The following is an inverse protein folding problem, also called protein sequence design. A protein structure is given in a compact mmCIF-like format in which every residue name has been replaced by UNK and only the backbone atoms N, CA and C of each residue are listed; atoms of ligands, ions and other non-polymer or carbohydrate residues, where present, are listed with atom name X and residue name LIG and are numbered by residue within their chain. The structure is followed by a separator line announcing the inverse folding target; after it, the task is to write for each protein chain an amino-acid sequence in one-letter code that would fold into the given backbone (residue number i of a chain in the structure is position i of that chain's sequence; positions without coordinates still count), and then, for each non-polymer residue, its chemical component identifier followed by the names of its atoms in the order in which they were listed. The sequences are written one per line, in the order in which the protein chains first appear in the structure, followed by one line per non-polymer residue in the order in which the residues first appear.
data_IF_285250417474
#
_entry.id   IF_285250417474
#
_cell.length_a   1.000
_cell.length_b   1.000
_cell.length_c   1.000
_cell.angle_alpha   90.00
_cell.angle_beta   90.00
_cell.angle_gamma   90.00
#
_symmetry.space_group_name_H-M   'P 1'
#
loop_
_entity.id
_entity.type
_entity.pdbx_description
1 polymer ?
#
# COMPACT_ATOMS: atom_id res chain seq x y z
N UNK A 1 14.18 -26.02 10.28
CA UNK A 1 12.92 -25.32 10.03
C UNK A 1 13.31 -24.24 8.58
N UNK A 2 12.86 -24.25 7.47
CA UNK A 2 13.42 -23.55 6.34
C UNK A 2 12.32 -22.30 6.20
N UNK A 3 12.53 -21.23 6.11
CA UNK A 3 12.33 -19.67 6.06
C UNK A 3 12.59 -19.04 4.47
N UNK A 4 11.53 -19.38 3.57
CA UNK A 4 11.99 -18.56 2.65
C UNK A 4 12.41 -16.85 2.90
N UNK A 5 13.19 -16.47 2.58
CA UNK A 5 13.18 -14.66 2.30
C UNK A 5 12.92 -14.64 0.87
N UNK A 6 11.32 -13.71 0.54
CA UNK A 6 10.95 -13.39 -0.86
C UNK A 6 11.43 -11.90 -0.99
N UNK A 7 12.02 -12.20 -2.16
CA UNK A 7 12.80 -10.62 -2.92
C UNK A 7 12.41 -10.55 -4.34
N UNK A 8 11.60 -9.46 -4.33
CA UNK A 8 10.96 -9.08 -5.92
C UNK A 8 12.39 -8.20 -5.87
N UNK A 9 12.20 -7.37 -7.41
CA UNK A 9 13.14 -6.14 -7.69
C UNK A 9 13.02 -4.74 -6.73
N UNK A 10 14.10 -4.58 -6.33
CA UNK A 10 13.88 -3.66 -5.47
C UNK A 10 13.69 -3.33 -3.71
N UNK A 11 13.48 -5.08 -3.49
CA UNK A 11 13.61 -5.31 -1.91
C UNK A 11 15.07 -5.32 -1.52
N UNK A 12 15.14 -4.71 0.00
CA UNK A 12 16.71 -4.32 0.44
C UNK A 12 16.97 -4.98 1.67
N UNK A 13 16.08 -5.43 2.56
CA UNK A 13 15.86 -5.93 4.13
C UNK A 13 16.57 -7.23 4.10
N UNK A 14 17.41 -8.12 3.00
CA UNK A 14 17.93 -8.94 3.04
C UNK A 14 18.41 -9.65 3.95
N UNK A 15 20.05 -8.86 4.66
CA UNK A 15 20.29 -9.23 5.41
C UNK A 15 20.03 -9.36 6.72
N UNK A 16 19.40 -8.41 7.54
CA UNK A 16 18.93 -8.04 8.62
C UNK A 16 17.50 -8.97 8.77
N UNK A 17 16.62 -8.95 7.69
CA UNK A 17 16.08 -10.77 7.61
C UNK A 17 16.32 -11.98 7.86
N UNK A 18 17.72 -12.10 7.21
CA UNK A 18 18.29 -13.76 7.31
C UNK A 18 18.85 -14.02 8.89
N UNK A 19 19.48 -12.69 9.80
CA UNK A 19 20.22 -12.33 10.55
C UNK A 19 19.05 -12.72 12.04
N UNK A 20 18.07 -12.35 11.93
CA UNK A 20 16.73 -12.28 12.27
C UNK A 20 16.50 -13.89 12.65
N UNK A 21 15.85 -14.16 11.54
CA UNK A 21 15.59 -15.81 11.25
C UNK A 21 16.88 -16.50 11.75
N UNK A 22 18.39 -16.53 11.89
CA UNK A 22 18.97 -16.94 12.12
C UNK A 22 18.91 -17.34 13.62
N UNK A 23 19.47 -15.78 14.41
CA UNK A 23 19.23 -15.33 16.08
C UNK A 23 17.90 -16.41 16.57
N UNK A 24 16.70 -16.25 15.70
CA UNK A 24 15.72 -16.89 16.18
C UNK A 24 15.85 -18.89 16.31
N UNK A 25 16.69 -19.45 15.78
CA UNK A 25 17.66 -20.62 15.38
C UNK A 25 16.83 -21.65 14.25
N UNK A 26 16.28 -20.84 13.06
CA UNK A 26 15.95 -20.96 12.21
C UNK A 26 16.69 -21.08 10.83
N UNK A 27 16.53 -21.55 9.53
CA UNK A 27 17.44 -21.93 8.38
C UNK A 27 16.81 -20.65 7.55
N UNK A 28 17.41 -19.27 7.10
CA UNK A 28 17.46 -18.29 6.22
C UNK A 28 17.37 -19.40 4.61
N UNK A 29 16.46 -19.15 3.92
CA UNK A 29 16.42 -19.95 2.13
C UNK A 29 16.44 -18.53 1.56
N UNK A 30 17.22 -18.04 1.05
CA UNK A 30 17.46 -16.59 -0.35
C UNK A 30 16.32 -17.30 -1.06
N UNK A 31 15.28 -16.68 -1.67
CA UNK A 31 14.73 -16.59 -2.62
C UNK A 31 14.15 -15.76 -3.80
N UNK A 32 14.60 -15.19 -4.81
CA UNK A 32 14.30 -14.68 -5.45
C UNK A 32 13.03 -14.82 -6.27
N UNK A 33 12.23 -13.92 -6.90
CA UNK A 33 10.95 -13.78 -6.90
C UNK A 33 10.90 -14.70 -8.68
N UNK A 34 11.99 -14.71 -9.50
CA UNK A 34 12.51 -15.90 -10.41
C UNK A 34 13.05 -16.92 -10.60
N UNK A 35 13.26 -17.45 -9.04
CA UNK A 35 13.54 -18.43 -8.65
C UNK A 35 12.82 -19.77 -9.05
N UNK A 36 12.88 -21.40 -9.23
CA UNK A 36 12.24 -22.06 -9.38
C UNK A 36 11.16 -22.53 -8.51
N UNK A 37 10.15 -22.82 -8.55
CA UNK A 37 9.42 -22.77 -7.44
C UNK A 37 9.19 -23.90 -6.63
N UNK A 38 9.73 -24.97 -7.32
CA UNK A 38 10.29 -26.13 -6.11
C UNK A 38 11.07 -25.55 -4.89
N UNK A 39 11.89 -24.88 -4.89
CA UNK A 39 12.49 -24.29 -4.03
C UNK A 39 11.97 -23.29 -2.97
N UNK A 40 10.88 -23.15 -3.33
CA UNK A 40 9.77 -22.31 -2.51
C UNK A 40 8.92 -23.48 -1.45
N UNK A 41 8.36 -24.24 -2.31
CA UNK A 41 7.82 -25.25 -1.72
C UNK A 41 8.55 -25.91 -0.61
N UNK A 42 9.80 -26.20 -0.85
CA UNK A 42 10.51 -26.63 0.06
C UNK A 42 10.27 -26.28 1.43
N UNK A 43 10.44 -25.05 1.91
CA UNK A 43 10.33 -24.12 2.94
C UNK A 43 9.07 -24.52 3.93
N UNK A 44 9.37 -24.22 5.13
CA UNK A 44 8.56 -24.31 5.97
C UNK A 44 7.28 -23.32 5.89
N UNK A 45 8.19 -21.94 5.87
CA UNK A 45 7.08 -20.53 5.99
C UNK A 45 8.24 -19.77 5.25
N UNK A 46 7.25 -18.28 5.05
CA UNK A 46 7.59 -17.55 4.31
C UNK A 46 7.82 -15.99 4.86
N UNK A 47 9.19 -15.02 4.71
CA UNK A 47 8.99 -13.99 5.38
C UNK A 47 9.02 -13.20 3.71
N UNK A 48 8.42 -12.09 3.76
CA UNK A 48 8.06 -11.04 2.45
C UNK A 48 9.01 -9.72 3.53
N UNK A 49 9.98 -9.63 2.79
CA UNK A 49 11.16 -8.57 3.50
C UNK A 49 10.48 -7.23 2.88
N UNK A 50 11.17 -6.03 3.69
CA UNK A 50 11.16 -4.75 3.01
C UNK A 50 11.68 -4.33 2.00
N UNK A 51 11.07 -3.17 1.20
CA UNK A 51 11.76 -2.36 0.62
C UNK A 51 11.09 -1.37 -0.42
N UNK A 52 11.44 -1.72 -1.99
CA UNK A 52 10.47 -0.69 -2.52
C UNK A 52 10.71 -1.92 -3.87
N UNK A 53 9.53 -2.36 -3.63
CA UNK A 53 9.41 -3.70 -4.63
C UNK A 53 8.77 -3.21 -6.10
N UNK A 54 9.40 -2.83 -7.13
CA UNK A 54 9.45 -2.63 -8.37
C UNK A 54 9.35 -1.06 -8.53
N UNK A 55 10.16 -0.48 -7.23
CA UNK A 55 10.18 1.07 -7.15
C UNK A 55 8.86 1.76 -6.80
N UNK A 56 8.32 0.84 -6.36
CA UNK A 56 6.43 1.46 -5.44
C UNK A 56 5.98 1.73 -6.86
N UNK A 57 5.98 1.33 -8.47
CA UNK A 57 4.90 1.87 -9.38
C UNK A 57 3.45 2.02 -9.60
N UNK A 58 3.27 2.36 -9.84
CA UNK A 58 1.49 2.46 -9.44
C UNK A 58 1.17 2.46 -8.33
N UNK A 59 1.35 1.88 -7.37
CA UNK A 59 1.46 2.15 -6.02
C UNK A 59 2.61 0.85 -5.59
N UNK A 60 2.74 1.21 -3.99
CA UNK A 60 3.99 0.46 -2.88
C UNK A 60 3.22 -1.32 -3.07
N UNK A 61 3.93 -2.02 -3.39
CA UNK A 61 3.37 -3.64 -3.50
C UNK A 61 2.52 -4.02 -4.33
N UNK A 62 2.01 -3.12 -4.99
CA UNK A 62 0.96 -3.87 -5.78
C UNK A 62 1.48 -4.52 -7.09
N UNK A 63 2.39 -4.62 -7.89
CA UNK A 63 3.42 -4.99 -9.02
C UNK A 63 3.47 -6.71 -8.62
N UNK A 64 4.26 -6.41 -7.33
CA UNK A 64 5.08 -7.71 -6.29
C UNK A 64 3.25 -8.40 -6.00
N UNK A 65 1.88 -7.87 -5.92
CA UNK A 65 1.07 -8.50 -5.42
C UNK A 65 0.61 -9.48 -6.50
N UNK A 66 1.11 -9.10 -7.54
CA UNK A 66 0.44 -9.90 -8.81
C UNK A 66 0.89 -10.49 -9.12
N UNK A 67 2.58 -11.07 -8.66
CA UNK A 67 3.34 -11.99 -9.09
C UNK A 67 3.13 -13.49 -9.14
N UNK A 68 2.99 -14.31 -9.85
CA UNK A 68 2.78 -15.27 -9.86
C UNK A 68 3.60 -16.57 -8.10
N UNK A 69 4.27 -16.13 -8.07
CA UNK A 69 5.14 -16.67 -6.55
C UNK A 69 3.85 -15.98 -5.21
N UNK A 70 3.29 -14.61 -5.20
CA UNK A 70 2.01 -14.76 -4.20
C UNK A 70 1.03 -15.48 -4.60
N UNK A 71 1.16 -16.29 -5.57
CA UNK A 71 0.10 -17.24 -5.54
C UNK A 71 0.08 -18.41 -5.09
N UNK A 72 1.32 -18.91 -5.30
CA UNK A 72 1.86 -20.16 -4.71
C UNK A 72 1.69 -20.11 -2.84
N UNK A 73 2.64 -18.64 -2.15
CA UNK A 73 2.26 -18.53 -1.20
C UNK A 73 1.02 -18.78 -0.47
N UNK A 74 0.06 -17.92 -1.37
CA UNK A 74 -1.33 -17.94 -0.49
C UNK A 74 -1.40 -19.25 -0.73
N UNK A 75 -1.38 -20.28 -1.57
CA UNK A 75 -1.97 -21.83 -1.60
C UNK A 75 -0.81 -22.39 -0.31
N UNK A 76 0.04 -22.19 -0.41
CA UNK A 76 0.81 -23.19 0.85
C UNK A 76 0.54 -22.23 2.46
N UNK A 77 0.05 -20.79 2.62
CA UNK A 77 -0.75 -20.21 3.60
C UNK A 77 -1.83 -20.65 3.82
N UNK A 78 -2.95 -21.38 3.15
CA UNK A 78 -4.05 -21.80 3.35
C UNK A 78 -4.07 -23.27 3.74
N UNK A 79 -2.68 -23.92 3.63
CA UNK A 79 -2.06 -25.02 4.49
C UNK A 79 -1.14 -24.92 5.83
N UNK A 80 -1.62 -23.59 6.19
CA UNK A 80 -1.37 -23.10 7.56
C UNK A 80 -0.05 -22.72 7.46
N UNK A 81 0.96 -22.37 6.83
CA UNK A 81 1.99 -22.38 6.82
C UNK A 81 2.14 -20.80 7.17
N UNK A 82 2.41 -20.24 7.92
CA UNK A 82 3.03 -18.96 8.19
C UNK A 82 3.83 -17.92 7.25
N UNK A 83 3.28 -16.98 7.21
CA UNK A 83 3.85 -15.48 6.02
C UNK A 83 3.77 -14.14 6.90
N UNK A 84 4.71 -14.09 7.28
CA UNK A 84 5.19 -12.57 7.68
C UNK A 84 5.74 -11.57 6.32
N UNK A 85 4.83 -10.62 6.49
CA UNK A 85 5.19 -9.25 5.90
C UNK A 85 5.45 -8.22 6.26
N UNK A 86 6.77 -7.44 6.04
CA UNK A 86 7.27 -6.18 6.73
C UNK A 86 7.36 -5.66 5.84
N UNK A 87 7.02 -4.41 6.39
CA UNK A 87 6.76 -2.88 5.23
C UNK A 87 6.75 -2.89 4.46
N UNK A 88 7.76 -2.79 2.91
CA UNK A 88 7.14 -3.40 2.04
C UNK A 88 6.01 -4.86 1.43
N UNK A 89 6.68 -5.53 2.36
CA UNK A 89 6.02 -7.02 2.18
C UNK A 89 4.48 -6.73 3.11
N UNK A 90 4.21 -5.79 3.74
CA UNK A 90 3.14 -5.80 4.83
C UNK A 90 2.30 -5.10 3.40
N UNK A 91 2.41 -4.49 2.95
CA UNK A 91 1.59 -4.02 1.55
C UNK A 91 1.30 -4.91 0.32
N UNK A 92 2.44 -5.77 -0.06
CA UNK A 92 2.25 -6.60 -0.47
C UNK A 92 0.92 -7.51 -0.43
N UNK A 93 1.31 -8.03 1.77
CA UNK A 93 -0.02 -8.40 1.80
C UNK A 93 -0.62 -8.13 1.83
N UNK A 94 -0.90 -7.00 1.85
CA UNK A 94 -2.47 -6.06 1.81
C UNK A 94 -3.36 -6.08 0.60
N UNK A 95 -2.35 -6.23 -0.56
CA UNK A 95 -2.81 -5.64 -1.81
C UNK A 95 -2.97 -6.74 -2.52
N UNK A 96 -2.77 -7.81 -2.29
CA UNK A 96 -3.13 -9.42 -2.74
C UNK A 96 -4.35 -10.05 -1.71
N UNK A 97 -4.74 -8.99 -0.72
CA UNK A 97 -5.75 -9.36 -0.06
C UNK A 97 -5.64 -10.79 1.04
N UNK A 98 -4.44 -11.27 1.13
CA UNK A 98 -4.19 -12.17 2.02
C UNK A 98 -4.47 -11.48 3.26
N UNK A 99 -4.50 -10.68 3.84
CA UNK A 99 -4.54 -9.71 5.01
C UNK A 99 -5.70 -8.56 4.48
N UNK A 100 -6.48 -8.48 5.44
CA UNK A 100 -7.07 -8.92 6.62
C UNK A 100 -7.49 -10.58 5.89
N UNK A 101 -7.85 -11.59 4.74
CA UNK A 101 -7.68 -12.55 4.59
C UNK A 101 -9.45 -12.59 4.60
N UNK A 102 -10.29 -12.06 3.77
CA UNK A 102 -11.51 -11.77 3.43
C UNK A 102 -11.63 -12.95 1.73
N UNK A 103 -13.20 -13.62 2.05
CA UNK A 103 -13.50 -14.71 0.98
C UNK A 103 -12.78 -14.06 0.03
N UNK A 104 -12.43 -15.54 -0.57
CA UNK A 104 -11.54 -14.98 -2.04
C UNK A 104 -10.06 -14.27 -1.98
N UNK A 105 -9.82 -14.22 -1.20
CA UNK A 105 -8.73 -12.91 -0.92
C UNK A 105 -8.73 -11.50 -1.92
N UNK A 106 -10.19 -11.12 -1.45
CA UNK A 106 -10.87 -9.70 -1.39
C UNK A 106 -9.63 -8.73 -1.02
N UNK A 107 -9.70 -7.82 -1.51
CA UNK A 107 -8.95 -6.31 -0.93
C UNK A 107 -10.08 -6.00 0.04
N UNK A 108 -9.62 -5.64 1.50
CA UNK A 108 -10.50 -5.12 2.30
C UNK A 108 -10.03 -3.74 3.07
N UNK A 109 -8.62 -3.72 2.71
CA UNK A 109 -7.79 -2.61 3.62
C UNK A 109 -6.84 -1.44 2.20
N UNK A 110 -6.30 -0.55 2.82
CA UNK A 110 -5.11 -0.29 2.10
C UNK A 110 -3.97 0.17 2.79
N UNK A 111 -3.00 0.04 2.18
CA UNK A 111 -1.79 0.79 3.63
C UNK A 111 -1.55 1.93 2.26
N UNK A 112 -1.45 3.62 2.85
CA UNK A 112 -1.46 4.81 2.50
C UNK A 112 -1.04 5.59 2.31
N UNK A 113 -0.53 6.85 2.29
CA UNK A 113 0.74 7.92 2.51
C UNK A 113 0.20 8.24 3.80
N UNK A 114 2.20 8.05 4.42
CA UNK A 114 1.62 8.51 5.63
C UNK A 114 1.66 9.99 5.89
N UNK A 115 0.35 10.18 7.12
CA UNK A 115 -0.41 11.89 7.35
C UNK A 115 -0.15 11.78 8.86
N UNK A 116 1.01 12.56 9.42
CA UNK A 116 1.36 12.90 10.79
C UNK A 116 0.23 14.18 10.94
N UNK A 117 -0.64 13.48 12.04
CA UNK A 117 -1.75 14.33 12.45
C UNK A 117 -1.32 14.55 13.86
N UNK A 118 -1.77 15.97 14.42
CA UNK A 118 -1.37 16.73 15.58
C UNK A 118 -2.38 17.21 15.74
N UNK A 119 -3.41 17.10 17.14
CA UNK A 119 -4.49 18.22 17.32
C UNK A 119 -5.64 18.67 15.89
N UNK A 120 -5.81 17.68 15.03
CA UNK A 120 -6.31 17.57 13.91
C UNK A 120 -6.00 18.43 12.62
N UNK A 121 -4.55 18.86 13.06
CA UNK A 121 -3.81 19.32 11.80
C UNK A 121 -2.69 18.41 11.29
N UNK A 122 -2.47 18.64 9.91
CA UNK A 122 -1.26 17.89 9.48
C UNK A 122 0.24 18.17 9.46
N UNK A 123 1.14 17.87 9.92
CA UNK A 123 2.52 18.53 10.55
C UNK A 123 3.49 17.69 9.75
N UNK A 124 3.17 16.77 8.93
CA UNK A 124 3.77 16.18 7.88
C UNK A 124 3.67 15.37 6.36
N UNK A 125 3.90 14.88 5.64
CA UNK A 125 3.79 13.58 5.29
C UNK A 125 4.73 12.93 4.54
N UNK A 126 4.58 11.72 3.81
CA UNK A 126 5.91 10.95 3.28
C UNK A 126 6.94 10.41 4.17
N UNK A 127 7.50 10.05 3.37
CA UNK A 127 8.86 9.58 4.55
C UNK A 127 9.12 9.50 5.43
N UNK A 128 9.05 8.58 6.48
CA UNK A 128 9.40 8.87 7.72
C UNK A 128 10.01 8.04 8.74
N UNK A 129 11.34 8.01 9.17
CA UNK A 129 12.21 7.15 9.53
C UNK A 129 12.62 7.52 11.38
N UNK A 130 12.04 6.47 12.37
CA UNK A 130 12.24 6.57 13.59
C UNK A 130 11.64 5.64 14.10
N UNK A 131 12.17 5.69 15.47
CA UNK A 131 12.08 4.42 16.38
C UNK A 131 10.96 4.56 16.83
N UNK A 132 10.16 3.66 17.50
CA UNK A 132 8.60 3.56 17.58
C UNK A 132 8.35 2.50 19.06
N UNK A 133 7.32 2.87 19.59
CA UNK A 133 7.07 1.90 20.05
C UNK A 133 5.61 1.23 19.88
N UNK A 134 5.36 -0.34 20.05
CA UNK A 134 4.35 -1.23 19.11
C UNK A 134 3.65 -2.08 20.08
N UNK A 135 2.90 -1.92 20.97
CA UNK A 135 1.88 -2.86 22.21
C UNK A 135 1.34 -3.75 21.14
N UNK A 136 1.18 -5.13 21.74
CA UNK A 136 0.43 -5.98 21.39
C UNK A 136 -0.89 -6.13 22.05
N UNK A 137 -1.95 -6.05 20.98
CA UNK A 137 -3.26 -5.38 21.90
C UNK A 137 -4.24 -6.96 21.37
N UNK A 138 -3.73 -8.20 21.34
CA UNK A 138 -4.49 -9.12 20.97
C UNK A 138 -3.77 -10.22 21.42
N UNK A 139 -5.14 -11.40 21.75
CA UNK A 139 -4.60 -12.60 22.69
C UNK A 139 -2.80 -13.08 22.20
N UNK A 140 -2.09 -13.60 23.22
CA UNK A 140 -0.34 -13.81 22.45
C UNK A 140 -0.93 -14.51 21.57
N UNK A 141 -1.99 -15.78 21.41
CA UNK A 141 -2.20 -17.33 20.80
C UNK A 141 -2.87 -16.82 19.52
N UNK A 142 -3.55 -15.99 19.69
CA UNK A 142 -4.24 -15.58 18.47
C UNK A 142 -3.40 -15.28 17.47
N UNK A 143 -2.49 -15.87 17.28
CA UNK A 143 -1.17 -14.98 15.88
C UNK A 143 -0.15 -16.27 15.50
N UNK A 144 0.48 -16.91 14.85
CA UNK A 144 1.73 -17.24 14.68
C UNK A 144 3.06 -16.50 15.63
N UNK A 145 2.55 -15.17 15.16
CA UNK A 145 3.57 -14.56 15.20
C UNK A 145 4.20 -13.67 16.73
N UNK A 146 3.01 -13.90 17.52
CA UNK A 146 2.73 -12.93 18.68
C UNK A 146 2.63 -14.37 20.14
N UNK A 147 3.43 -15.34 20.22
CA UNK A 147 3.47 -16.49 21.20
C UNK A 147 4.17 -15.83 22.74
N UNK A 148 5.73 -15.39 22.01
CA UNK A 148 6.14 -15.33 23.11
C UNK A 148 6.32 -13.58 23.56
N UNK A 149 5.12 -13.19 23.19
CA UNK A 149 4.48 -11.74 23.86
C UNK A 149 3.94 -11.87 24.82
N UNK A 150 3.18 -10.85 25.91
CA UNK A 150 2.22 -11.27 26.77
C UNK A 150 1.62 -10.03 26.28
N UNK A 151 0.01 -9.78 26.41
CA UNK A 151 -0.71 -9.13 25.89
C UNK A 151 -0.33 -7.95 26.79
N UNK A 152 -0.54 -6.57 26.55
CA UNK A 152 0.04 -5.32 26.76
C UNK A 152 1.66 -5.08 26.70
N UNK A 153 2.62 -6.70 26.58
CA UNK A 153 3.95 -5.64 26.36
C UNK A 153 3.80 -5.06 25.37
N UNK A 154 4.55 -3.98 25.10
CA UNK A 154 5.53 -3.42 23.84
C UNK A 154 6.62 -3.45 23.35
N UNK A 155 7.23 -3.39 22.19
CA UNK A 155 8.73 -3.28 22.14
C UNK A 155 8.88 -1.77 21.22
N UNK A 156 10.36 -1.84 21.33
CA UNK A 156 11.15 -0.49 20.85
C UNK A 156 11.66 -1.05 19.24
N UNK A 157 11.19 -0.81 18.49
CA UNK A 157 11.58 -0.92 16.85
C UNK A 157 11.21 0.09 16.12
N UNK A 158 11.88 0.27 14.80
CA UNK A 158 11.98 1.07 13.86
C UNK A 158 10.93 1.04 12.82
N UNK A 159 10.81 2.54 12.07
CA UNK A 159 10.17 2.39 10.91
C UNK A 159 10.60 3.10 9.49
N UNK A 160 10.60 2.90 8.76
CA UNK A 160 10.97 3.67 7.64
C UNK A 160 10.18 3.39 6.32
N UNK A 161 9.47 4.37 6.13
CA UNK A 161 7.93 4.24 5.01
C UNK A 161 7.84 5.09 4.81
N UNK A 162 7.10 5.50 3.67
CA UNK A 162 6.31 6.45 3.24
C UNK A 162 4.79 6.26 2.88
N UNK A 163 4.28 5.03 2.65
CA UNK A 163 3.17 4.83 2.71
C UNK A 163 2.88 3.60 3.56
N UNK A 164 2.45 3.71 5.15
CA UNK A 164 2.59 2.75 5.65
C UNK A 164 1.13 2.82 6.75
N UNK A 165 0.23 3.37 6.23
CA UNK A 165 -1.00 4.44 7.12
C UNK A 165 -2.10 3.19 6.65
N UNK A 166 -2.52 2.24 7.74
CA UNK A 166 -3.79 1.54 7.74
C UNK A 166 -5.39 2.33 6.94
N UNK A 167 -5.62 1.61 5.90
CA UNK A 167 -6.67 2.80 5.83
C UNK A 167 -7.95 1.63 5.36
N UNK A 168 -9.26 1.61 6.18
CA UNK A 168 -10.35 0.49 5.75
C UNK A 168 -12.03 1.07 6.28
N UNK A 169 -12.27 0.15 5.89
CA UNK A 169 -14.32 1.23 6.39
C UNK A 169 -14.25 0.17 7.94
N UNK A 170 -14.85 1.42 8.98
CA UNK A 170 -15.05 1.38 10.31
C UNK A 170 -15.70 0.37 10.66
N UNK A 171 -16.67 -0.29 10.15
CA UNK A 171 -16.99 -2.02 10.03
C UNK A 171 -15.99 -2.71 9.57
N UNK A 172 -15.00 -2.91 9.17
CA UNK A 172 -14.14 -3.93 8.63
C UNK A 172 -12.97 -3.76 10.01
N UNK A 173 -12.85 -2.27 10.42
CA UNK A 173 -11.72 -2.04 11.81
C UNK A 173 -12.79 -3.18 13.14
N UNK A 174 -14.68 -2.43 12.54
CA UNK A 174 -14.85 -3.21 14.15
C UNK A 174 -14.31 -5.01 14.22
N UNK A 175 -14.53 -5.39 12.89
CA UNK A 175 -14.81 -7.03 12.82
C UNK A 175 -13.20 -7.28 12.82
N UNK A 176 -12.37 -6.51 12.69
CA UNK A 176 -11.27 -6.76 12.96
C UNK A 176 -10.63 -7.23 14.61
N UNK A 177 -11.37 -6.14 15.28
CA UNK A 177 -11.17 -6.36 16.91
C UNK A 177 -11.69 -7.29 17.59
N UNK A 178 -12.87 -7.80 17.06
CA UNK A 178 -14.06 -8.82 17.27
C UNK A 178 -13.20 -10.20 17.18
N UNK A 179 -12.80 -10.47 16.09
CA UNK A 179 -11.62 -11.75 15.64
C UNK A 179 -10.09 -11.30 15.91
N UNK A 180 -9.81 -10.66 16.90
CA UNK A 180 -8.55 -10.73 17.37
C UNK A 180 -7.29 -10.74 16.07
N UNK A 181 -7.68 -9.80 15.01
CA UNK A 181 -6.42 -9.63 14.16
C UNK A 181 -5.71 -8.22 13.98
N UNK A 182 -6.48 -7.07 14.93
CA UNK A 182 -5.49 -5.71 15.00
C UNK A 182 -4.60 -6.64 16.29
N UNK A 183 -3.47 -6.94 15.78
CA UNK A 183 -2.49 -7.45 16.47
C UNK A 183 -1.73 -6.62 16.98
N UNK A 184 -0.98 -5.41 16.57
CA UNK A 184 -0.26 -4.42 17.58
C UNK A 184 -1.03 -3.35 16.65
N UNK A 185 -0.40 -2.07 17.46
CA UNK A 185 -0.68 -0.60 17.19
C UNK A 185 0.11 0.32 18.01
N UNK A 186 0.55 1.37 17.62
CA UNK A 186 1.20 2.12 18.00
C UNK A 186 1.08 2.69 19.68
N UNK A 187 2.14 3.08 20.47
CA UNK A 187 1.67 3.32 21.77
C UNK A 187 3.19 4.01 22.25
N UNK A 188 2.45 5.07 22.92
CA UNK A 188 4.17 5.68 23.55
C UNK A 188 4.97 4.52 24.56
N UNK A 189 6.01 5.65 25.43
CA UNK A 189 6.93 4.35 26.32
C UNK A 189 6.28 4.16 27.78
N UNK A 190 5.13 4.45 27.50
CA UNK A 190 4.26 4.12 28.47
C UNK A 190 3.38 2.56 28.64
N UNK A 191 3.69 2.60 27.43
CA UNK A 191 2.64 1.85 26.11
C UNK A 191 0.98 1.99 25.91
N UNK A 192 0.79 3.56 26.56
CA UNK A 192 -0.64 4.44 26.46
C UNK A 192 -0.45 4.48 24.44
N UNK A 193 -2.26 4.02 24.23
CA UNK A 193 -2.05 4.79 22.49
C UNK A 193 -2.99 5.88 22.18
N UNK A 194 -2.18 6.72 22.06
CA UNK A 194 -2.83 8.03 21.97
C UNK A 194 -2.82 8.50 20.02
N UNK A 195 -3.94 8.52 19.86
CA UNK A 195 -3.73 8.89 18.12
C UNK A 195 -3.20 10.04 17.71
N UNK A 196 -2.57 11.18 18.14
CA UNK A 196 -1.75 12.10 17.92
C UNK A 196 -0.91 11.65 17.51
N UNK A 197 0.30 11.99 16.41
CA UNK A 197 1.55 12.42 16.10
C UNK A 197 2.54 13.09 16.97
N UNK A 198 3.64 12.55 18.09
CA UNK A 198 4.05 11.16 17.41
C UNK A 198 3.71 9.88 17.57
N UNK A 199 3.30 9.97 18.56
CA UNK A 199 2.14 8.34 18.50
C UNK A 199 2.48 7.63 17.91
N UNK A 200 1.03 8.25 17.02
CA UNK A 200 0.43 7.68 15.94
C UNK A 200 1.51 8.18 15.22
N UNK A 201 2.40 7.80 14.10
CA UNK A 201 3.86 8.14 13.51
C UNK A 201 3.23 8.19 12.21
N UNK A 202 2.07 7.38 11.17
CA UNK A 202 1.75 7.89 10.14
C UNK A 202 0.20 7.84 10.07
N UNK A 203 -0.83 8.29 10.79
CA UNK A 203 -1.98 8.48 10.52
C UNK A 203 -2.80 7.12 10.30
N UNK A 204 -2.36 5.95 10.83
CA UNK A 204 -3.07 4.90 10.57
C UNK A 204 -4.53 4.92 11.52
N UNK A 205 -5.15 4.25 11.40
CA UNK A 205 -6.69 4.10 11.69
C UNK A 205 -6.60 3.22 12.83
N UNK A 206 -6.83 3.66 14.53
CA UNK A 206 -6.63 3.13 15.52
C UNK A 206 -5.62 2.45 16.20
N UNK A 207 -4.58 3.56 15.67
CA UNK A 207 -3.28 3.40 15.35
C UNK A 207 -2.45 2.08 15.06
N UNK A 208 -3.02 1.11 14.41
CA UNK A 208 -2.40 0.09 13.45
C UNK A 208 -1.28 0.10 12.97
N UNK A 209 -0.36 -0.63 13.87
CA UNK A 209 1.10 -0.89 13.36
C UNK A 209 0.97 -2.46 12.43
N UNK A 210 0.54 -3.80 12.63
CA UNK A 210 0.34 -4.88 11.86
C UNK A 210 -1.14 -5.26 12.23
N UNK A 211 -1.84 -5.88 11.32
CA UNK A 211 -2.79 -6.51 11.28
C UNK A 211 -2.94 -8.01 10.51
N UNK A 212 -3.59 -9.51 11.26
CA UNK A 212 -3.25 -10.65 10.83
C UNK A 212 -4.51 -10.57 9.71
N UNK A 213 -4.41 -12.05 9.30
CA UNK A 213 -5.17 -12.62 8.59
C UNK A 213 -6.11 -13.22 9.90
N UNK A 214 -7.73 -14.05 9.56
CA UNK A 214 -8.34 -14.23 10.53
C UNK A 214 -7.89 -15.93 10.95
N UNK A 215 -6.96 -16.61 10.59
CA UNK A 215 -6.16 -18.13 10.52
C UNK A 215 -5.01 -17.82 11.25
N UNK A 216 -4.61 -16.47 11.35
CA UNK A 216 -3.36 -15.74 12.70
C UNK A 216 -2.30 -16.49 11.44
N UNK A 217 -2.16 -16.92 10.44
CA UNK A 217 -0.66 -17.24 10.19
C UNK A 217 -0.18 -16.54 9.24
N UNK A 218 -0.42 -15.43 8.89
CA UNK A 218 -0.27 -14.45 7.66
C UNK A 218 0.05 -13.07 8.30
N UNK A 219 0.41 -12.22 8.61
CA UNK A 219 0.79 -11.09 9.56
C UNK A 219 1.71 -10.07 8.35
N UNK A 220 0.78 -8.96 8.28
CA UNK A 220 1.12 -7.52 7.31
C UNK A 220 1.35 -6.93 8.55
N UNK A 221 3.05 -6.49 9.06
CA UNK A 221 3.15 -5.48 9.91
C UNK A 221 4.51 -4.23 9.26
N UNK A 222 4.37 -2.74 9.57
CA UNK A 222 4.81 -2.07 8.97
C UNK A 222 6.14 -1.71 9.87
N UNK A 223 6.20 -2.13 10.67
CA UNK A 223 7.62 -1.51 11.55
C UNK A 223 8.31 -2.70 10.98
N UNK A 224 9.89 -2.80 11.74
CA UNK A 224 10.61 -3.56 11.03
C UNK A 224 11.22 -4.58 12.36
N UNK A 225 10.94 -5.42 12.95
CA UNK A 225 11.02 -6.13 14.02
C UNK A 225 12.49 -7.23 13.82
N UNK A 226 13.21 -7.56 12.79
CA UNK A 226 13.86 -7.36 12.22
C UNK A 226 15.13 -7.18 12.39
N UNK A 227 15.21 -5.79 12.45
CA UNK A 227 16.14 -4.95 12.45
C UNK A 227 16.88 -4.52 14.03
N UNK A 228 15.91 -5.51 14.73
CA UNK A 228 16.77 -4.97 16.44
C UNK A 228 16.00 -6.65 17.50
N UNK A 229 17.28 -6.88 18.49
CA UNK A 229 17.09 -8.04 19.28
C UNK A 229 15.68 -7.78 19.86
N UNK A 230 14.83 -6.71 20.02
CA UNK A 230 13.56 -6.43 20.78
C UNK A 230 12.83 -7.04 19.51
N UNK A 231 12.78 -7.34 18.41
CA UNK A 231 11.89 -7.94 17.77
C UNK A 231 11.63 -9.99 17.43
N UNK A 232 12.73 -10.20 18.15
CA UNK A 232 13.30 -11.42 18.16
C UNK A 232 11.83 -12.59 18.80
N UNK A 233 11.07 -11.99 19.64
CA UNK A 233 9.79 -13.22 20.26
C UNK A 233 9.06 -12.90 18.92
N UNK A 234 9.08 -11.90 17.37
CA UNK A 234 8.25 -12.31 16.82
C UNK A 234 8.70 -13.88 15.89
N UNK A 235 9.73 -13.56 15.56
CA UNK A 235 10.32 -14.88 14.88
C UNK A 235 10.76 -16.25 15.70
N UNK A 236 10.83 -16.19 17.54
CA UNK A 236 10.72 -16.93 17.89
C UNK A 236 9.47 -17.55 17.94
N UNK A 237 8.30 -16.68 18.10
CA UNK A 237 7.06 -17.51 17.41
C UNK A 237 6.19 -18.13 16.31
N UNK A 238 7.01 -17.82 15.49
CA UNK A 238 6.70 -18.49 14.46
C UNK A 238 7.56 -19.57 14.09
N UNK A 239 8.93 -19.73 15.06
CA UNK A 239 9.24 -20.83 14.92
C UNK A 239 8.67 -21.90 16.42
N UNK A 240 8.37 -21.40 16.73
CA UNK A 240 6.96 -22.61 17.59
C UNK A 240 5.74 -22.85 17.34
N UNK A 241 5.32 -21.91 16.72
CA UNK A 241 3.69 -22.15 16.00
C UNK A 241 4.62 -23.23 14.43
N UNK A 242 5.97 -23.52 14.30
CA UNK A 242 6.21 -24.59 13.12
C UNK A 242 6.14 -25.71 13.48
N UNK A 243 6.58 -25.88 15.05
CA UNK A 243 6.69 -27.03 15.77
C UNK A 243 5.19 -27.65 16.27
N UNK A 244 4.62 -26.99 16.21
CA UNK A 244 3.37 -27.73 16.45
C UNK A 244 2.52 -28.62 15.32
N UNK A 245 1.88 -29.71 16.09
CA UNK A 245 0.98 -30.36 15.12
C UNK A 245 -0.06 -29.84 13.99
N UNK A 246 -0.78 -28.99 14.98
CA UNK A 246 -1.72 -28.51 14.84
C UNK A 246 -1.83 -27.12 14.48
N UNK A 247 -1.91 -27.45 13.15
CA UNK A 247 -1.74 -26.06 12.68
C UNK A 247 -3.41 -25.28 13.13
N UNK A 248 -3.60 -23.75 13.02
CA UNK A 248 -4.60 -22.82 12.90
C UNK A 248 -5.44 -22.79 11.23
N UNK A 249 -6.60 -23.63 11.67
CA UNK A 249 -7.64 -23.69 10.68
C UNK A 249 -7.91 -22.50 10.12
N UNK A 250 -7.51 -21.80 8.76
CA UNK A 250 -7.90 -20.92 7.67
C UNK A 250 -9.95 -20.42 8.17
N UNK A 251 -10.13 -19.73 9.16
CA UNK A 251 -11.46 -19.09 9.36
C UNK A 251 -11.19 -18.16 7.82
N UNK A 252 -12.24 -18.29 7.66
CA UNK A 252 -12.95 -16.84 6.73
C UNK A 252 -13.66 -15.71 7.50
N UNK A 253 -12.68 -14.69 7.56
CA UNK A 253 -13.72 -13.24 8.32
C UNK A 253 -15.12 -12.96 7.57
N UNK A 254 -16.00 -13.09 8.16
CA UNK A 254 -17.12 -12.67 7.77
C UNK A 254 -17.95 -11.56 7.20
N UNK A 255 -16.86 -10.61 6.62
CA UNK A 255 -16.93 -9.07 5.54
C UNK A 255 -16.80 -9.45 4.18
N UNK A 256 -18.11 -8.91 3.86
CA UNK A 256 -17.96 -8.37 2.05
C UNK A 256 -17.78 -7.14 1.95
N UNK A 257 -16.66 -6.79 1.28
CA UNK A 257 -16.21 -5.50 0.84
C UNK A 257 -17.25 -4.73 0.34
N UNK A 258 -17.41 -3.55 0.45
CA UNK A 258 -17.87 -2.98 -0.92
C UNK A 258 -17.62 -2.82 -2.08
N UNK A 259 -18.69 -2.89 -2.79
CA UNK A 259 -18.74 -3.02 -4.60
C UNK A 259 -18.64 -1.80 -5.11
N UNK A 260 -16.88 -1.52 -5.75
CA UNK A 260 -17.03 -0.34 -6.01
C UNK A 260 -17.43 -0.07 -7.70
N UNK A 261 -18.14 1.11 -7.81
CA UNK A 261 -18.38 1.64 -9.01
C UNK A 261 -18.00 2.63 -9.72
N UNK A 262 -17.32 2.28 -10.79
CA UNK A 262 -16.65 3.95 -11.68
C UNK A 262 -17.38 4.77 -11.63
N UNK A 263 -18.02 5.92 -11.36
CA UNK A 263 -18.62 7.05 -11.61
C UNK A 263 -18.07 7.88 -12.71
N UNK A 264 -18.78 8.46 -13.54
CA UNK A 264 -18.18 9.30 -14.42
C UNK A 264 -17.70 10.51 -14.19
N UNK A 265 -16.88 10.85 -14.24
CA UNK A 265 -16.04 12.21 -14.34
C UNK A 265 -16.97 13.39 -14.46
N UNK A 266 -17.33 14.46 -13.97
CA UNK A 266 -17.65 15.83 -14.45
C UNK A 266 -16.68 16.60 -13.92
N UNK A 267 -16.12 17.23 -14.83
CA UNK A 267 -15.23 19.04 -14.70
C UNK A 267 -16.59 19.56 -14.29
N UNK A 268 -16.04 20.43 -12.82
CA UNK A 268 -17.27 21.56 -12.35
C UNK A 268 -16.74 22.30 -13.16
N UNK A 269 -17.99 23.31 -12.98
CA UNK A 269 -18.01 24.17 -13.92
C UNK A 269 -17.20 25.41 -13.60
N UNK A 270 -16.74 25.58 -12.03
CA UNK A 270 -15.65 26.64 -11.87
C UNK A 270 -14.05 25.66 -11.61
N UNK A 271 -13.91 25.14 -12.22
CA UNK A 271 -12.74 24.21 -12.24
C UNK A 271 -12.01 24.45 -13.52
N UNK A 272 -10.64 24.77 -13.41
CA UNK A 272 -9.78 24.41 -14.70
C UNK A 272 -9.23 23.23 -14.86
N UNK A 273 -9.16 22.67 -16.08
CA UNK A 273 -8.28 21.19 -15.72
C UNK A 273 -6.47 21.53 -16.47
N UNK A 274 -5.41 21.02 -16.24
CA UNK A 274 -4.31 20.54 -17.15
C UNK A 274 -3.64 19.60 -16.78
N UNK A 275 -4.01 18.39 -17.93
CA UNK A 275 -3.75 17.96 -18.44
C UNK A 275 -1.94 17.47 -19.05
N UNK A 276 -1.18 16.87 -18.34
CA UNK A 276 0.22 16.66 -18.61
C UNK A 276 0.56 15.57 -18.96
N UNK A 277 1.67 15.53 -20.20
CA UNK A 277 2.29 14.23 -20.82
C UNK A 277 3.61 14.31 -20.56
N UNK A 278 4.04 12.80 -20.27
CA UNK A 278 5.17 12.32 -20.29
C UNK A 278 5.90 12.54 -21.91
N UNK A 279 7.31 13.56 -21.88
CA UNK A 279 7.98 13.70 -23.00
C UNK A 279 8.57 12.61 -23.16
N UNK A 280 9.05 11.94 -21.69
CA UNK A 280 9.82 11.12 -21.90
C UNK A 280 9.03 9.59 -21.72
N UNK A 281 10.21 8.35 -22.03
CA UNK A 281 9.52 7.31 -21.46
C UNK A 281 8.74 7.13 -20.45
N UNK A 282 7.75 6.51 -19.74
CA UNK A 282 6.95 6.87 -18.85
C UNK A 282 6.82 4.95 -18.52
N UNK A 283 8.02 4.77 -17.49
CA UNK A 283 8.83 3.56 -16.82
C UNK A 283 7.33 2.95 -16.01
N UNK A 284 6.68 3.86 -15.64
CA UNK A 284 5.16 3.41 -14.68
C UNK A 284 4.40 2.67 -15.55
N UNK A 285 3.91 3.59 -16.06
CA UNK A 285 2.95 2.79 -17.19
C UNK A 285 3.86 1.77 -17.98
N UNK A 286 4.73 1.68 -18.40
CA UNK A 286 5.46 0.13 -19.00
C UNK A 286 5.15 -1.02 -17.93
N UNK A 287 5.71 -0.67 -16.72
CA UNK A 287 5.81 -1.91 -15.76
C UNK A 287 4.05 -2.02 -15.00
N UNK A 288 3.35 -1.05 -15.12
CA UNK A 288 1.70 -1.50 -14.83
C UNK A 288 0.97 -1.81 -16.12
N UNK A 289 1.50 -2.02 -17.52
CA UNK A 289 1.69 -3.01 -18.66
C UNK A 289 1.90 -4.33 -18.60
N UNK A 290 3.44 -4.28 -18.16
CA UNK A 290 3.65 -5.71 -18.06
C UNK A 290 3.47 -5.99 -17.24
N UNK A 291 2.56 -6.01 -15.82
CA UNK A 291 2.47 -6.67 -14.71
C UNK A 291 0.80 -7.36 -15.45
N UNK A 292 0.24 -6.32 -15.76
CA UNK A 292 -1.21 -6.93 -16.69
C UNK A 292 -1.01 -8.25 -17.98
N UNK A 293 0.05 -7.98 -18.70
CA UNK A 293 0.05 -8.72 -19.71
C UNK A 293 0.40 -9.96 -18.80
N UNK A 294 1.42 -10.24 -18.08
CA UNK A 294 1.65 -11.30 -17.30
C UNK A 294 0.72 -11.76 -16.41
N UNK A 295 0.00 -11.29 -16.30
CA UNK A 295 -1.65 -11.75 -15.61
C UNK A 295 -2.58 -12.52 -16.47
N UNK A 296 -1.60 -12.10 -17.71
CA UNK A 296 -2.88 -12.85 -18.60
C UNK A 296 -3.94 -11.60 -19.01
N UNK A 297 -3.49 -10.37 -18.75
CA UNK A 297 -4.60 -9.23 -19.77
C UNK A 297 -3.72 -8.94 -20.73
N UNK A 298 -3.97 -8.91 -21.78
CA UNK A 298 -3.58 -8.22 -22.72
C UNK A 298 -3.56 -6.76 -23.31
N UNK A 299 -3.22 -5.82 -22.61
CA UNK A 299 -3.39 -4.49 -22.94
C UNK A 299 -1.94 -3.11 -23.01
N UNK A 300 -2.26 -2.43 -24.18
CA UNK A 300 -1.39 -1.36 -24.09
C UNK A 300 -1.75 -0.24 -22.66
N UNK A 301 -0.98 0.61 -22.02
CA UNK A 301 -1.19 1.11 -21.25
C UNK A 301 -0.27 2.64 -21.48
N UNK A 302 -1.22 4.14 -21.21
CA UNK A 302 -0.21 4.97 -21.31
C UNK A 302 -1.33 5.94 -20.32
N UNK A 303 -0.39 6.64 -19.67
CA UNK A 303 -0.81 7.36 -18.31
C UNK A 303 -0.67 9.21 -18.26
N UNK A 304 -1.52 10.11 -18.38
CA UNK A 304 -1.25 11.60 -17.86
C UNK A 304 -1.26 12.16 -17.04
N UNK A 305 -1.02 12.84 -15.96
CA UNK A 305 -1.00 14.07 -14.79
C UNK A 305 -2.24 14.88 -14.94
N UNK A 306 -2.70 14.69 -13.99
CA UNK A 306 -4.18 15.49 -14.13
C UNK A 306 -4.09 16.75 -13.03
N UNK A 307 -4.63 17.90 -13.64
CA UNK A 307 -4.58 18.77 -12.18
C UNK A 307 -6.07 19.58 -12.31
N UNK A 308 -6.91 19.35 -11.04
CA UNK A 308 -8.11 20.38 -11.74
C UNK A 308 -7.81 21.54 -10.39
N UNK A 309 -8.13 22.65 -11.10
CA UNK A 309 -7.78 23.98 -10.43
C UNK A 309 -9.26 24.74 -10.40
N UNK A 310 -9.23 24.87 -8.50
CA UNK A 310 -10.89 25.53 -8.54
C UNK A 310 -9.68 27.47 -8.26
N UNK A 311 -10.55 27.91 -8.71
CA UNK A 311 -10.03 29.64 -8.41
C UNK A 311 -11.11 30.38 -7.56
N UNK A 312 -11.25 31.40 -6.87
CA UNK A 312 -11.70 32.22 -6.61
C UNK A 312 -12.80 33.15 -7.51
N UNK A 313 -13.97 33.70 -7.06
CA UNK A 313 -14.65 33.83 -8.52
C UNK A 313 -14.16 35.60 -8.91
N UNK A 314 -13.29 36.03 -7.89
CA UNK A 314 -12.49 37.62 -7.65
C UNK A 314 -11.20 37.20 -8.19
N UNK A 315 -10.45 35.95 -8.60
CA UNK A 315 -9.14 35.82 -9.00
C UNK A 315 -8.85 36.36 -10.00
N UNK A 316 -8.04 36.92 -10.78
CA UNK A 316 -7.24 37.79 -11.95
C UNK A 316 -7.55 36.40 -12.65
N UNK A 317 -7.90 37.36 -14.04
CA UNK A 317 -7.83 36.46 -14.94
C UNK A 317 -6.57 36.19 -16.11
N UNK A 318 -5.55 36.37 -14.95
CA UNK A 318 -4.18 36.01 -15.43
C UNK A 318 -3.58 34.56 -14.39
N UNK A 319 -4.39 34.48 -13.14
CA UNK A 319 -3.87 33.73 -12.71
C UNK A 319 -3.74 32.32 -12.78
N UNK A 320 -4.46 31.96 -13.89
CA UNK A 320 -4.25 30.59 -14.67
C UNK A 320 -2.58 30.34 -15.40
N UNK A 321 -2.45 31.59 -16.33
CA UNK A 321 -1.46 31.45 -16.83
C UNK A 321 -0.06 31.80 -16.07
N UNK A 322 -0.27 32.43 -14.56
CA UNK A 322 1.10 32.29 -13.55
C UNK A 322 0.75 30.88 -13.05
N UNK A 323 -0.11 30.21 -12.65
CA UNK A 323 0.13 28.53 -12.46
C UNK A 323 0.85 27.78 -13.51
N UNK A 324 0.60 27.80 -14.45
CA UNK A 324 1.35 27.59 -15.86
C UNK A 324 3.01 27.81 -16.09
N UNK A 325 2.74 29.20 -15.72
CA UNK A 325 4.67 29.67 -16.16
C UNK A 325 5.13 29.40 -14.81
N UNK A 326 4.98 28.87 -13.57
CA UNK A 326 5.53 28.84 -12.74
C UNK A 326 6.31 27.51 -12.45
N UNK A 327 5.79 26.36 -13.34
CA UNK A 327 6.44 25.35 -13.15
C UNK A 327 6.22 24.55 -12.01
N UNK A 328 5.25 24.68 -11.50
CA UNK A 328 5.01 24.08 -10.36
C UNK A 328 4.32 22.76 -10.36
N UNK A 329 3.61 22.45 -11.28
CA UNK A 329 2.29 21.34 -11.58
C UNK A 329 3.44 20.70 -12.79
N UNK A 330 4.00 20.76 -13.57
CA UNK A 330 4.77 19.70 -14.42
C UNK A 330 6.16 20.50 -14.34
N UNK A 331 7.01 19.73 -14.96
CA UNK A 331 8.59 19.83 -14.67
C UNK A 331 8.80 20.07 -16.75
N UNK A 332 8.93 21.39 -17.04
CA UNK A 332 9.36 21.14 -18.46
C UNK A 332 10.24 20.65 -19.24
N UNK A 333 11.29 19.98 -18.43
CA UNK A 333 12.35 19.21 -19.23
C UNK A 333 11.63 17.78 -19.19
N UNK A 334 10.62 17.18 -18.77
CA UNK A 334 10.35 16.02 -18.93
C UNK A 334 9.02 15.84 -19.13
N UNK A 335 8.19 17.06 -19.21
CA UNK A 335 6.92 17.12 -19.47
C UNK A 335 6.20 17.80 -19.89
N UNK A 336 5.11 18.01 -20.60
CA UNK A 336 4.17 19.28 -21.44
C UNK A 336 2.85 19.04 -21.16
N UNK A 337 2.20 20.26 -20.96
CA UNK A 337 0.39 20.27 -21.15
C UNK A 337 0.46 19.69 -22.27
N UNK A 338 -0.61 18.83 -22.58
CA UNK A 338 -1.44 17.75 -23.07
C UNK A 338 -2.43 18.16 -23.53
N UNK A 339 -3.06 17.14 -24.15
CA UNK A 339 -4.91 16.80 -24.32
C UNK A 339 -5.28 15.69 -24.08
N UNK A 340 -6.30 15.34 -23.62
CA UNK A 340 -6.49 14.10 -23.57
C UNK A 340 -7.35 12.85 -24.94
N UNK A 341 -6.00 12.26 -25.45
CA UNK A 341 -6.37 11.18 -26.37
C UNK A 341 -7.58 10.36 -26.48
N UNK A 342 -8.78 10.24 -26.43
CA UNK A 342 -9.08 8.84 -26.39
C UNK A 342 -9.11 8.08 -27.86
N UNK A 343 -7.84 7.19 -27.48
CA UNK A 343 -7.37 6.37 -28.73
C UNK A 343 -8.27 4.76 -28.89
N UNK A 344 -9.18 4.73 -28.47
CA UNK A 344 -10.28 3.64 -29.01
C UNK A 344 -10.20 2.74 -27.38
N UNK A 345 -9.28 3.21 -26.49
CA UNK A 345 -9.75 2.91 -25.05
C UNK A 345 -10.57 3.41 -23.92
N UNK A 346 -10.13 2.90 -22.75
CA UNK A 346 -11.08 3.38 -21.68
C UNK A 346 -9.65 4.13 -21.33
N UNK A 347 -10.57 5.55 -20.35
CA UNK A 347 -9.22 6.16 -19.52
C UNK A 347 -10.08 6.48 -18.18
N UNK A 348 -9.40 6.22 -16.84
CA UNK A 348 -9.34 6.15 -15.99
C UNK A 348 -8.80 7.16 -15.18
N UNK A 349 -9.91 8.17 -14.62
CA UNK A 349 -9.04 9.34 -13.34
C UNK A 349 -8.65 8.56 -12.06
N UNK A 350 -8.04 8.60 -11.79
CA UNK A 350 -7.67 7.78 -10.53
C UNK A 350 -7.33 9.75 -9.46
N UNK A 351 -7.62 9.40 -8.00
CA UNK A 351 -6.99 10.18 -7.32
C UNK A 351 -7.00 9.77 -5.98
N UNK A 352 -6.28 10.25 -4.92
CA UNK A 352 -6.23 9.77 -3.27
C UNK A 352 -7.64 10.78 -3.02
N UNK A 353 -8.12 9.43 -1.81
CA UNK A 353 -9.34 10.14 -1.18
C UNK A 353 -8.26 11.59 -0.27
N UNK A 354 -7.09 11.55 0.15
CA UNK A 354 -6.62 12.61 0.79
C UNK A 354 -5.55 13.02 -0.15
N UNK A 355 -5.85 14.18 -0.68
CA UNK A 355 -5.28 14.52 -1.74
C UNK A 355 -4.05 15.94 -1.00
N UNK A 356 -3.18 14.97 -0.61
CA UNK A 356 -2.08 15.50 -0.05
C UNK A 356 -1.30 16.66 -1.20
N UNK A 357 -1.01 15.73 -2.66
CA UNK A 357 0.05 16.60 -3.44
C UNK A 357 -1.18 17.86 -3.57
N UNK A 358 -2.42 18.58 -4.12
CA UNK A 358 -2.69 18.88 -4.57
C UNK A 358 -2.70 20.47 -3.78
N UNK A 359 -2.76 19.96 -2.57
CA UNK A 359 -3.05 20.80 -1.39
C UNK A 359 -1.15 21.28 -0.92
N UNK A 360 -0.31 20.38 -1.09
CA UNK A 360 1.04 21.22 -1.37
C UNK A 360 1.37 22.20 -2.07
N UNK A 361 1.09 21.87 -3.59
CA UNK A 361 0.90 22.80 -4.61
C UNK A 361 0.42 23.88 -4.59
N UNK A 362 -0.98 24.42 -4.09
CA UNK A 362 -1.17 25.02 -3.74
C UNK A 362 -0.64 26.29 -2.71
N UNK A 363 -0.20 25.13 -1.21
CA UNK A 363 0.66 26.13 -0.86
C UNK A 363 2.18 26.48 -1.21
N UNK A 364 1.94 25.94 -1.84
CA UNK A 364 3.85 26.22 -2.33
C UNK A 364 3.51 27.40 -3.46
N UNK A 365 2.12 27.27 -4.42
CA UNK A 365 2.08 28.30 -5.17
C UNK A 365 1.50 29.65 -4.64
N UNK A 366 1.22 29.73 -3.59
CA UNK A 366 0.67 30.98 -2.47
C UNK A 366 1.64 31.45 -1.94
N UNK A 367 2.51 30.64 -1.38
CA UNK A 367 3.85 31.31 -0.50
C UNK A 367 5.10 31.06 -0.81
N UNK A 368 5.39 31.14 -2.42
CA UNK A 368 6.48 31.14 -2.62
C UNK A 368 6.47 31.53 -3.85
N UNK A 369 5.55 31.42 -4.90
CA UNK A 369 4.84 32.35 -6.00
C UNK A 369 4.46 33.37 -5.81
N UNK A 370 3.69 33.59 -4.96
CA UNK A 370 2.80 34.74 -4.46
C UNK A 370 1.86 34.85 -5.83
N UNK A 371 1.29 33.74 -5.99
CA UNK A 371 -0.47 33.58 -6.35
C UNK A 371 -1.40 33.61 -5.74
N UNK A 372 -2.16 34.22 -5.81
CA UNK A 372 -3.37 34.99 -4.75
C UNK A 372 -4.77 34.14 -5.69
N UNK A 373 -5.81 34.25 -5.10
CA UNK A 373 -6.84 33.54 -5.93
C UNK A 373 -7.18 31.99 -5.83
N UNK A 374 -6.64 31.15 -5.56
CA UNK A 374 -6.30 29.73 -5.92
C UNK A 374 -7.58 29.10 -4.42
N UNK A 375 -9.03 28.31 -4.83
CA UNK A 375 -9.54 28.02 -3.79
C UNK A 375 -8.94 26.61 -3.93
N UNK A 376 -8.78 25.91 -4.90
CA UNK A 376 -8.38 24.65 -4.98
C UNK A 376 -7.47 24.05 -5.40
N UNK A 377 -6.86 22.92 -5.27
CA UNK A 377 -6.09 22.34 -6.32
C UNK A 377 -5.89 20.96 -6.17
N UNK A 378 -6.82 20.04 -7.10
CA UNK A 378 -6.87 18.55 -6.94
C UNK A 378 -5.69 17.74 -8.16
N UNK A 379 -5.02 16.81 -7.43
CA UNK A 379 -4.05 16.20 -8.62
C UNK A 379 -4.80 14.98 -8.92
N UNK A 380 -4.66 13.92 -9.68
CA UNK A 380 -4.87 12.77 -10.42
C UNK A 380 -3.90 12.62 -11.52
N UNK A 381 -4.46 11.01 -11.43
CA UNK A 381 -3.27 10.41 -12.78
C UNK A 381 -4.52 9.92 -13.59
N UNK A 382 -3.92 10.17 -15.06
CA UNK A 382 -5.78 9.15 -16.18
C UNK A 382 -4.65 8.41 -16.55
N UNK A 383 -5.71 6.83 -16.71
CA UNK A 383 -4.65 5.88 -17.02
C UNK A 383 -5.86 5.55 -17.93
N UNK A 384 -4.78 5.29 -19.18
CA UNK A 384 -5.29 4.93 -20.73
C UNK A 384 -4.98 3.80 -20.79
N UNK A 385 -6.18 2.94 -20.85
CA UNK A 385 -6.42 1.24 -20.99
C UNK A 385 -6.81 0.71 -22.40
N UNK A 386 -5.64 0.05 -23.58
CA UNK A 386 -6.12 0.10 -24.76
C UNK A 386 -6.27 -1.46 -24.59
N UNK A 387 -7.28 -2.07 -24.87
CA UNK A 387 -7.12 -3.76 -25.12
C UNK A 387 -6.80 -4.21 -26.69
N UNK A 388 -5.88 -5.02 -26.35
CA UNK A 388 -5.03 -5.75 -27.34
C UNK A 388 -6.01 -6.47 -28.25
N UNK A 389 -6.52 -7.02 -27.81
CA UNK A 389 -8.05 -8.04 -28.45
C UNK A 389 -8.85 -7.16 -28.60
N UNK A 390 -9.87 -6.36 -28.49
CA UNK A 390 -10.94 -5.36 -28.11
C UNK A 390 -11.66 -5.99 -27.26
N UNK A 391 -11.64 -6.75 -26.56
CA UNK A 391 -12.90 -7.37 -25.79
C UNK A 391 -13.52 -6.52 -24.45
N UNK A 392 -14.73 -6.73 -24.51
CA UNK A 392 -15.41 -6.15 -23.62
C UNK A 392 -15.22 -5.91 -22.67
N UNK A 393 -14.70 -7.49 -21.62
CA UNK A 393 -14.56 -7.45 -20.25
C UNK A 393 -13.39 -7.15 -19.95
N UNK A 394 -12.21 -6.53 -20.81
CA UNK A 394 -10.90 -6.39 -20.09
C UNK A 394 -10.75 -5.27 -19.36
N UNK A 395 -11.55 -4.43 -19.39
CA UNK A 395 -11.17 -3.04 -18.46
C UNK A 395 -12.08 -3.63 -17.19
N UNK A 396 -13.29 -4.36 -16.89
CA UNK A 396 -13.26 -5.12 -15.39
C UNK A 396 -12.04 -5.94 -15.36
N UNK A 397 -11.44 -6.78 -15.90
CA UNK A 397 -10.44 -7.46 -15.45
C UNK A 397 -9.05 -6.62 -14.67
N UNK A 398 -8.81 -5.76 -15.20
CA UNK A 398 -8.07 -4.27 -15.35
C UNK A 398 -8.49 -3.82 -13.60
N UNK A 399 -9.34 -3.47 -13.49
CA UNK A 399 -9.86 -2.76 -12.51
C UNK A 399 -10.39 -4.08 -11.42
N UNK A 400 -10.50 -5.44 -11.39
CA UNK A 400 -10.13 -6.68 -10.37
C UNK A 400 -8.99 -6.56 -10.01
N UNK A 401 -7.91 -6.68 -10.64
CA UNK A 401 -6.46 -6.83 -10.50
C UNK A 401 -6.19 -5.28 -9.49
N UNK A 402 -6.38 -4.21 -8.91
CA UNK A 402 -6.72 -2.96 -8.15
C UNK A 402 -5.01 -2.18 -8.54
N UNK A 403 -4.55 -2.77 -9.48
CA UNK A 403 -3.22 -2.14 -10.29
C UNK A 403 -3.15 -0.65 -10.33
N UNK A 404 -4.51 -0.39 -10.93
CA UNK A 404 -4.30 1.06 -11.27
C UNK A 404 -5.40 1.99 -9.64
N UNK A 405 -5.53 1.37 -8.93
CA UNK A 405 -5.75 1.93 -7.77
C UNK A 405 -6.46 1.12 -6.52
N UNK A 406 -6.21 1.44 -5.21
CA UNK A 406 -6.93 0.58 -4.48
C UNK A 406 -8.18 1.78 -4.13
N UNK A 407 -9.38 1.09 -3.70
CA UNK A 407 -10.71 1.92 -3.22
C UNK A 407 -10.59 2.28 -2.28
N UNK A 408 -10.27 1.98 -1.15
CA UNK A 408 -9.67 2.23 0.16
C UNK A 408 -8.94 3.21 0.32
N UNK A 409 -7.93 4.03 -0.47
CA UNK A 409 -7.61 5.12 -0.38
C UNK A 409 -7.64 6.29 -1.75
N UNK A 410 -8.05 5.27 -2.59
CA UNK A 410 -8.08 6.25 -3.99
C UNK A 410 -9.71 6.50 -4.54
N UNK A 411 -10.34 7.05 -5.29
CA UNK A 411 -11.49 7.17 -5.89
C UNK A 411 -11.16 6.91 -7.61
N UNK A 412 -11.95 6.27 -8.39
CA UNK A 412 -12.05 6.31 -9.67
C UNK A 412 -12.75 6.44 -10.09
N UNK A 413 -12.64 6.78 -11.40
CA UNK A 413 -13.83 7.95 -11.88
C UNK A 413 -13.38 7.06 -13.66
N UNK A 414 -14.51 6.83 -14.64
CA UNK A 414 -14.40 7.30 -16.16
C UNK A 414 -14.22 8.63 -16.55
N UNK A 415 -13.36 8.72 -17.44
CA UNK A 415 -12.72 10.10 -17.75
C UNK A 415 -13.38 9.88 -19.33
N UNK A 416 -14.31 11.32 -19.57
CA UNK A 416 -14.40 11.38 -21.04
C UNK A 416 -14.21 12.15 -21.70
#
# INVERSE_FOLDING_TARGET
MKIAIIQFPGSNCERESALAIKRSGMEPVEFLWNEPIDKLLECDGYFIIGGFSYEDRSRAGIIASLDPVMKIISEEAEKGKPVLGICNGAQILVETGLVPGLRGNSVGMALSGNRMVKDGHVMGTGYYNVWVDVQLTAPSNSCAFTRHLQEDEWMNIPIAHAEGRFMMDSDLLEKLHDNDQAVFKYCDEKGEIISDFPVNPNGSMDNLAAVCNSGGNILAMMPHPERTTAGDPIFSSMRDYLKEETRITATILDYEPHRFALETYWRPEKCEEIIVDLIITDNEAVSVENALRQSGIPVSVTRQNHWEIELHTDASTDTLDKIIVSGELFNSNKESPGETSSNGGHSILVRYKDDLVGQHKKETLEEWFHIEGINKIRSGVIWHIIPDDGADDTLGKVLQSHILFNPYSHDGYKYE
#
